data_IF_466697897465
#
_entry.id   IF_466697897465
#
_cell.length_a   1.000
_cell.length_b   1.000
_cell.length_c   1.000
_cell.angle_alpha   90.00
_cell.angle_beta   90.00
_cell.angle_gamma   90.00
#
_symmetry.space_group_name_H-M   'P 1'
#
loop_
_entity.id
_entity.type
_entity.pdbx_description
1 polymer ?
#
# COMPACT_ATOMS: atom_id res chain seq x y z
N UNK A 1 14.68 -5.66 -13.25
CA UNK A 1 13.54 -5.04 -12.27
C UNK A 1 12.45 -3.88 -13.28
N UNK A 2 11.93 -3.50 -12.71
CA UNK A 2 10.58 -2.43 -13.35
C UNK A 2 10.51 -1.56 -11.90
N UNK A 3 10.43 -0.55 -11.88
CA UNK A 3 9.83 0.39 -11.09
C UNK A 3 8.92 0.95 -11.78
N UNK A 4 7.69 1.04 -11.45
CA UNK A 4 6.59 1.99 -11.74
C UNK A 4 6.24 2.97 -10.88
N UNK A 5 5.26 4.18 -10.61
CA UNK A 5 5.33 5.26 -9.93
C UNK A 5 3.67 5.55 -9.89
N UNK A 6 2.96 4.59 -8.98
CA UNK A 6 1.28 4.64 -9.18
C UNK A 6 0.77 6.02 -8.49
N UNK A 7 1.63 6.28 -7.82
CA UNK A 7 1.04 8.12 -7.20
C UNK A 7 2.28 9.11 -7.12
N UNK A 8 1.86 10.18 -7.26
CA UNK A 8 3.31 11.23 -7.32
C UNK A 8 2.96 12.65 -6.46
N UNK A 9 1.05 12.27 -6.18
CA UNK A 9 1.08 13.34 -5.36
C UNK A 9 0.88 13.50 -3.57
N UNK A 10 0.91 14.35 -2.97
CA UNK A 10 0.90 14.53 -1.79
C UNK A 10 0.40 14.09 -0.93
N UNK A 11 0.27 14.07 0.33
CA UNK A 11 -0.54 13.44 1.04
C UNK A 11 -2.21 13.51 1.07
N UNK A 12 -2.25 14.51 0.49
CA UNK A 12 -3.67 15.35 -0.18
C UNK A 12 -4.36 14.08 -1.69
N UNK A 13 -3.16 14.27 -2.51
CA UNK A 13 -3.14 14.23 -3.48
C UNK A 13 -3.69 14.94 -4.19
N UNK A 14 -3.76 15.21 -5.48
CA UNK A 14 -4.29 16.20 -6.84
C UNK A 14 -5.39 15.89 -7.52
N UNK A 15 -6.86 16.77 -7.75
CA UNK A 15 -6.92 17.89 -6.75
C UNK A 15 -6.86 17.94 -5.44
N UNK A 16 -6.97 18.52 -4.41
CA UNK A 16 -7.03 18.86 -3.18
C UNK A 16 -8.64 19.44 -3.07
N UNK A 17 -9.18 18.34 -2.28
CA UNK A 17 -10.79 18.36 -1.51
C UNK A 17 -10.58 20.19 -1.54
N UNK A 18 -12.03 20.78 -1.90
CA UNK A 18 -12.13 22.60 -1.78
C UNK A 18 -10.90 23.46 -2.36
N UNK A 19 -10.13 22.42 -2.89
CA UNK A 19 -8.71 23.75 -3.91
C UNK A 19 -9.83 24.01 -5.27
N UNK A 20 -9.73 25.58 -5.07
CA UNK A 20 -10.03 25.74 -6.51
C UNK A 20 -8.77 26.76 -7.40
N UNK A 21 -7.68 25.80 -7.13
CA UNK A 21 -6.43 26.69 -7.80
C UNK A 21 -6.63 26.12 -9.18
N UNK A 22 -5.67 26.74 -10.10
CA UNK A 22 -5.63 26.25 -11.69
C UNK A 22 -5.19 25.13 -11.49
N UNK A 23 -4.48 24.19 -11.03
CA UNK A 23 -4.05 22.75 -10.78
C UNK A 23 -5.11 22.02 -10.36
N UNK A 24 -5.84 22.54 -9.46
CA UNK A 24 -6.88 21.46 -8.79
C UNK A 24 -8.15 21.36 -9.83
N UNK A 25 -8.15 22.21 -10.92
CA UNK A 25 -9.49 22.54 -11.56
C UNK A 25 -8.57 22.13 -12.68
N UNK A 26 -7.61 21.91 -13.05
CA UNK A 26 -7.20 21.34 -14.47
C UNK A 26 -7.60 20.39 -15.19
N UNK A 27 -8.09 20.27 -16.56
CA UNK A 27 -9.03 19.29 -16.63
C UNK A 27 -7.85 18.23 -17.19
N UNK A 28 -6.44 18.39 -17.18
CA UNK A 28 -5.21 18.13 -17.96
C UNK A 28 -5.06 16.24 -16.55
N UNK A 29 -5.16 15.09 -17.21
CA UNK A 29 -4.53 14.04 -16.52
C UNK A 29 -3.40 13.89 -15.92
N UNK A 30 -2.46 14.98 -16.20
CA UNK A 30 -1.03 15.16 -15.63
C UNK A 30 -0.92 15.61 -14.04
N UNK A 31 -2.25 16.40 -14.16
CA UNK A 31 -2.71 17.14 -13.04
C UNK A 31 -3.11 16.60 -12.07
N UNK A 32 -3.69 15.33 -12.64
CA UNK A 32 -4.22 14.58 -11.33
C UNK A 32 -3.91 13.21 -10.82
N UNK A 33 -2.74 13.48 -9.74
CA UNK A 33 -2.33 12.63 -8.91
C UNK A 33 -2.50 12.47 -8.07
N UNK A 34 -2.49 10.78 -8.01
CA UNK A 34 -3.13 9.89 -6.60
C UNK A 34 -1.81 9.98 -5.52
N UNK A 35 -2.08 10.08 -4.04
CA UNK A 35 -1.24 9.99 -2.80
C UNK A 35 -0.07 9.30 -3.26
N UNK A 36 1.25 9.37 -2.52
CA UNK A 36 2.31 8.49 -3.01
C UNK A 36 2.60 7.06 -3.23
N UNK A 37 2.61 6.39 -3.98
CA UNK A 37 2.64 5.04 -3.73
C UNK A 37 3.80 4.43 -4.80
N UNK A 38 4.62 3.72 -4.94
CA UNK A 38 5.00 2.90 -6.38
C UNK A 38 5.34 1.41 -6.07
N UNK A 39 5.42 1.17 -7.43
CA UNK A 39 5.83 -0.90 -7.18
C UNK A 39 7.11 -1.01 -8.01
N UNK A 40 7.64 -2.01 -7.16
CA UNK A 40 8.57 -2.52 -8.11
C UNK A 40 8.32 -4.41 -8.77
N UNK A 41 8.65 -4.39 -10.11
CA UNK A 41 8.27 -5.70 -9.94
C UNK A 41 9.70 -5.77 -10.78
N UNK A 42 9.92 -7.57 -9.85
CA UNK A 42 11.21 -8.00 -9.89
C UNK A 42 10.79 -9.20 -10.51
N UNK A 43 11.07 -10.20 -11.49
CA UNK A 43 11.14 -11.20 -11.70
C UNK A 43 9.56 -11.96 -11.66
N UNK A 44 9.07 -10.66 -12.05
CA UNK A 44 7.21 -10.91 -11.78
C UNK A 44 6.46 -11.09 -10.55
N UNK A 45 7.66 -10.61 -9.51
CA UNK A 45 7.14 -10.61 -8.22
C UNK A 45 6.86 -8.75 -8.01
N UNK A 46 5.32 -8.99 -7.56
CA UNK A 46 4.99 -7.17 -7.17
C UNK A 46 4.85 -6.65 -6.02
N UNK A 47 5.96 -5.86 -5.27
CA UNK A 47 6.33 -5.62 -4.29
C UNK A 47 5.72 -4.02 -4.42
N UNK A 48 4.62 -3.43 -3.05
CA UNK A 48 4.31 -2.47 -3.38
C UNK A 48 5.02 -1.34 -2.34
N UNK A 49 5.21 -0.30 -2.14
CA UNK A 49 5.69 0.60 -1.48
C UNK A 49 4.95 1.87 -0.97
N UNK A 50 4.13 1.56 0.50
CA UNK A 50 2.98 2.54 0.41
C UNK A 50 1.76 1.74 0.28
N UNK A 51 0.77 1.81 1.29
CA UNK A 51 -0.49 1.22 0.64
C UNK A 51 -1.38 2.90 1.67
N UNK A 52 -1.53 3.89 1.25
CA UNK A 52 -2.43 4.99 1.25
C UNK A 52 -4.14 4.49 0.37
N UNK A 53 -4.81 5.26 0.89
CA UNK A 53 -6.24 5.31 0.70
C UNK A 53 -6.34 5.14 -0.74
N UNK A 54 -5.77 5.46 -1.80
CA UNK A 54 -5.77 5.02 -2.82
C UNK A 54 -5.20 4.22 -3.42
N UNK A 55 -4.59 3.14 -2.78
CA UNK A 55 -4.15 1.69 -3.36
C UNK A 55 -5.45 1.04 -3.96
N UNK A 56 -6.22 0.82 -3.93
CA UNK A 56 -7.52 0.06 -4.28
C UNK A 56 -7.43 0.38 -5.77
N UNK A 57 -7.47 1.99 -6.25
CA UNK A 57 -7.46 2.46 -7.65
C UNK A 57 -5.92 2.39 -8.26
N UNK A 58 -5.21 2.41 -7.75
CA UNK A 58 -3.66 2.07 -8.14
C UNK A 58 -3.72 0.67 -8.52
N UNK A 59 -4.47 -0.32 -7.49
CA UNK A 59 -4.15 -1.75 -8.33
C UNK A 59 -4.74 -2.11 -9.19
N UNK A 60 -6.00 -1.72 -9.29
CA UNK A 60 -6.93 -1.83 -10.44
C UNK A 60 -6.46 -1.32 -11.59
N UNK A 61 -5.85 0.31 -11.56
CA UNK A 61 -4.96 0.93 -12.50
C UNK A 61 -4.82 0.10 -13.22
N UNK A 62 -3.58 -0.27 -12.69
CA UNK A 62 -1.97 -0.97 -12.83
C UNK A 62 -2.29 -2.45 -13.12
N UNK A 63 -3.45 -2.99 -13.09
CA UNK A 63 -3.87 -4.65 -13.38
C UNK A 63 -2.94 -5.24 -12.95
N UNK A 64 -2.73 -5.04 -11.26
CA UNK A 64 -1.92 -6.07 -10.15
C UNK A 64 -3.52 -7.07 -10.02
N UNK A 65 -2.55 -8.56 -10.38
CA UNK A 65 -3.65 -9.87 -9.88
C UNK A 65 -2.79 -10.23 -8.68
N UNK A 66 -1.68 -10.13 -8.96
CA UNK A 66 -0.52 -11.04 -7.77
C UNK A 66 0.05 -9.89 -7.03
N UNK A 67 -0.16 -9.84 -6.11
CA UNK A 67 0.66 -8.93 -4.67
C UNK A 67 1.38 -9.96 -4.01
N UNK A 68 2.94 -9.51 -4.16
CA UNK A 68 3.87 -10.24 -3.26
C UNK A 68 4.07 -10.01 -1.62
N UNK A 69 4.22 -8.55 -1.77
CA UNK A 69 4.56 -7.95 -0.82
C UNK A 69 4.15 -6.38 -0.70
N UNK A 70 4.37 -5.47 0.47
CA UNK A 70 4.17 -4.32 0.94
C UNK A 70 5.30 -4.11 1.51
N UNK A 71 6.17 -2.99 1.38
CA UNK A 71 6.87 -2.22 1.84
C UNK A 71 6.37 -0.39 2.68
N UNK A 72 5.93 -0.82 3.46
CA UNK A 72 5.88 0.93 4.57
C UNK A 72 6.45 1.44 4.64
N UNK A 73 6.70 2.45 4.26
CA UNK A 73 8.03 3.60 4.30
C UNK A 73 7.57 4.17 6.24
N UNK A 74 6.52 4.74 6.46
CA UNK A 74 6.21 4.90 7.89
C UNK A 74 4.51 4.81 8.14
N UNK A 75 4.23 4.69 9.70
CA UNK A 75 2.70 4.72 9.68
C UNK A 75 1.42 5.66 9.76
N UNK A 76 1.76 6.88 8.49
CA UNK A 76 0.73 7.74 8.28
C UNK A 76 -0.34 7.34 7.36
N UNK A 77 -1.50 7.81 7.95
CA UNK A 77 -2.85 7.48 6.90
C UNK A 77 -2.53 7.23 5.44
N UNK A 78 -2.20 8.33 4.61
CA UNK A 78 -1.73 8.29 3.50
C UNK A 78 -0.70 7.57 2.77
N UNK A 79 -0.20 6.68 4.11
CA UNK A 79 0.70 5.45 3.68
C UNK A 79 0.47 4.16 4.20
N UNK A 80 -0.59 4.55 4.86
CA UNK A 80 -1.14 2.95 5.21
C UNK A 80 -2.72 2.77 4.96
N UNK A 81 -3.55 3.68 4.60
CA UNK A 81 -4.98 3.76 5.46
C UNK A 81 -5.80 2.97 4.17
N UNK A 82 -5.42 2.13 2.79
CA UNK A 82 -5.45 1.15 1.73
C UNK A 82 -5.04 -0.12 2.82
N UNK A 83 -4.85 -0.50 3.86
CA UNK A 83 -4.24 -1.73 3.78
C UNK A 83 -6.00 -2.41 3.90
N UNK A 84 -6.66 -2.10 4.21
CA UNK A 84 -7.67 -3.03 4.20
C UNK A 84 -8.19 -3.73 2.88
N UNK A 85 -8.00 -3.09 2.23
CA UNK A 85 -7.94 -3.33 0.64
C UNK A 85 -6.78 -4.62 0.11
N UNK A 86 -6.03 -5.36 1.02
CA UNK A 86 -5.40 -6.40 0.69
C UNK A 86 -6.10 -7.94 1.38
N UNK A 87 -7.59 -7.23 1.55
CA UNK A 87 -8.47 -8.85 1.59
C UNK A 87 -8.80 -8.95 0.43
N UNK A 88 -8.83 -8.45 -0.81
CA UNK A 88 -8.87 -8.90 -2.28
C UNK A 88 -7.98 -9.85 -2.70
N UNK A 89 -6.57 -9.49 -2.41
CA UNK A 89 -5.24 -10.30 -2.79
C UNK A 89 -5.51 -11.95 -1.54
N UNK A 90 -5.79 -11.71 -0.67
CA UNK A 90 -5.70 -12.64 0.19
C UNK A 90 -7.01 -14.19 -0.41
N UNK A 91 -8.27 -13.30 -0.89
CA UNK A 91 -8.97 -14.39 -1.26
C UNK A 91 -8.45 -15.07 -2.62
N UNK A 92 -7.10 -14.21 -3.03
CA UNK A 92 -6.71 -14.65 -4.88
C UNK A 92 -5.50 -15.58 -4.09
N UNK A 93 -4.45 -15.00 -3.30
CA UNK A 93 -3.76 -15.78 -2.74
C UNK A 93 -4.11 -17.23 -1.85
N UNK A 94 -5.19 -17.44 -1.22
CA UNK A 94 -5.65 -18.03 -0.20
C UNK A 94 -4.56 -18.13 0.84
N UNK A 95 -4.20 -16.74 1.34
CA UNK A 95 -3.77 -16.66 2.60
C UNK A 95 -3.45 -15.41 3.28
N UNK A 96 -2.82 -14.83 3.53
CA UNK A 96 -2.09 -13.56 4.32
C UNK A 96 -1.30 -12.68 3.48
N UNK A 97 -1.22 -11.27 2.96
CA UNK A 97 -0.01 -10.46 2.79
C UNK A 97 1.04 -10.16 3.54
N UNK A 98 2.08 -10.10 2.82
CA UNK A 98 3.13 -10.01 3.93
C UNK A 98 3.58 -8.53 3.54
N UNK A 99 3.90 -7.73 4.69
CA UNK A 99 3.48 -6.31 4.93
C UNK A 99 4.92 -6.32 5.92
N UNK A 100 6.05 -5.66 5.38
CA UNK A 100 7.14 -5.47 6.16
C UNK A 100 7.30 -3.45 6.52
N UNK A 101 7.78 -3.28 7.38
CA UNK A 101 8.26 -1.75 8.10
C UNK A 101 8.38 -1.98 8.96
N UNK A 102 8.86 -1.08 10.16
CA UNK A 102 9.50 -0.66 11.29
C UNK A 102 8.76 -0.97 12.26
N UNK A 103 9.35 -0.91 14.01
CA UNK A 103 8.66 -1.40 15.20
C UNK A 103 7.64 -0.12 15.17
N UNK A 104 8.15 0.97 14.91
CA UNK A 104 6.96 2.12 15.14
C UNK A 104 5.47 1.94 14.12
N UNK A 105 5.67 1.72 12.79
CA UNK A 105 4.64 1.26 11.76
C UNK A 105 4.20 0.31 11.83
N UNK A 106 4.65 -1.18 12.54
CA UNK A 106 4.07 -1.99 13.20
C UNK A 106 2.93 -1.05 14.59
N UNK A 107 3.24 -0.76 15.34
CA UNK A 107 2.38 0.12 16.50
C UNK A 107 1.22 0.46 15.89
N UNK A 108 0.99 1.64 14.92
CA UNK A 108 0.41 2.42 14.07
C UNK A 108 -0.84 1.66 13.34
N UNK A 109 0.02 0.72 12.66
CA UNK A 109 -0.84 -0.43 11.55
C UNK A 109 -1.77 -1.73 12.52
N UNK A 110 -1.41 -1.89 13.96
CA UNK A 110 -1.91 -2.88 14.63
C UNK A 110 -3.09 -2.33 15.09
N UNK A 111 -3.08 -0.83 16.09
CA UNK A 111 -3.62 0.02 16.49
C UNK A 111 -4.93 0.33 15.48
N UNK A 112 -4.62 0.09 14.20
CA UNK A 112 -5.24 0.99 13.26
C UNK A 112 -6.66 0.19 12.98
N UNK A 113 -5.57 -0.76 12.43
CA UNK A 113 -6.42 -1.99 11.67
C UNK A 113 -6.58 -3.24 12.75
N UNK A 114 -6.95 -2.69 14.15
CA UNK A 114 -6.92 -4.20 14.83
C UNK A 114 -7.08 -5.21 15.07
N UNK A 115 -8.87 -4.99 14.47
CA UNK A 115 -9.41 -5.78 13.87
C UNK A 115 -8.80 -7.44 13.09
N UNK A 116 -8.02 -6.87 11.80
CA UNK A 116 -7.02 -7.73 11.48
C UNK A 116 -6.44 -8.78 12.03
N UNK A 117 -5.87 -8.11 13.57
CA UNK A 117 -4.92 -8.96 14.17
C UNK A 117 -5.52 -9.23 15.31
N UNK A 118 -7.06 -9.26 15.86
CA UNK A 118 -7.96 -9.86 16.77
C UNK A 118 -7.27 -11.10 17.07
N UNK A 119 -7.39 -11.77 18.34
CA UNK A 119 -7.95 -13.81 18.11
C UNK A 119 -9.00 -14.25 17.54
N UNK A 120 -9.75 -13.28 18.10
CA UNK A 120 -11.14 -13.88 16.90
C UNK A 120 -11.02 -12.46 15.97
N UNK A 121 -11.40 -13.18 14.60
CA UNK A 121 -11.35 -12.40 13.61
C UNK A 121 -12.71 -12.98 12.81
N UNK A 122 -13.70 -11.63 12.04
CA UNK A 122 -14.51 -11.60 11.60
C UNK A 122 -14.22 -12.05 9.97
N UNK A 123 -15.24 -13.06 9.60
CA UNK A 123 -14.58 -13.80 8.22
C UNK A 123 -14.61 -12.41 6.70
N UNK A 124 -13.57 -12.60 6.30
CA UNK A 124 -13.54 -11.07 5.19
C UNK A 124 -12.52 -9.70 5.65
N UNK A 125 -11.74 -9.92 6.88
CA UNK A 125 -11.32 -9.04 7.33
C UNK A 125 -9.94 -9.40 6.95
N UNK A 126 -9.26 -7.80 6.30
CA UNK A 126 -7.63 -8.20 5.98
C UNK A 126 -6.78 -9.31 6.39
N UNK A 127 -6.17 -10.39 5.83
CA UNK A 127 -5.01 -11.31 6.54
C UNK A 127 -3.81 -10.66 6.35
N UNK A 128 -3.15 -9.99 7.26
CA UNK A 128 -1.41 -9.66 7.49
C UNK A 128 -1.01 -10.26 8.04
N UNK A 129 0.43 -10.86 7.53
CA UNK A 129 1.74 -11.10 8.29
C UNK A 129 2.86 -9.71 8.38
N UNK A 130 2.74 -8.90 9.60
CA UNK A 130 3.89 -8.21 9.88
C UNK A 130 5.14 -8.39 10.29
N UNK A 131 6.17 -8.02 9.04
CA UNK A 131 7.40 -8.67 9.42
C UNK A 131 7.95 -7.01 9.74
N UNK A 132 9.14 -7.09 10.72
CA UNK A 132 9.31 -5.94 11.35
C UNK A 132 10.80 -5.37 11.06
N UNK A 133 11.23 -4.58 10.44
CA UNK A 133 12.33 -4.18 9.35
C UNK A 133 13.05 -3.58 10.34
N UNK A 134 14.49 -3.59 10.23
CA UNK A 134 15.15 -2.25 10.55
C UNK A 134 16.56 -1.85 9.43
N UNK A 135 17.51 -1.76 9.81
CA UNK A 135 18.62 -1.08 8.84
C UNK A 135 19.49 -2.40 8.50
N UNK A 136 19.27 -3.35 8.63
CA UNK A 136 20.12 -4.56 8.25
C UNK A 136 19.19 -4.94 7.18
N UNK A 137 20.13 -5.29 6.09
CA UNK A 137 19.51 -6.71 4.91
C UNK A 137 18.36 -7.27 4.82
N UNK A 138 17.46 -7.43 4.74
CA UNK A 138 16.58 -8.41 4.56
C UNK A 138 16.24 -8.58 3.42
N UNK A 139 15.06 -10.38 3.11
CA UNK A 139 14.51 -10.83 1.82
C UNK A 139 13.08 -10.59 1.60
N UNK A 140 12.87 -10.62 0.60
CA UNK A 140 11.38 -11.36 0.26
C UNK A 140 11.65 -12.53 -0.50
N UNK A 141 11.40 -13.72 -0.31
CA UNK A 141 12.07 -14.91 -0.86
C UNK A 141 13.61 -14.87 -1.60
N UNK A 142 13.81 -14.53 -3.10
CA UNK A 142 15.26 -14.57 -3.49
C UNK A 142 15.54 -13.17 -3.64
N UNK A 143 14.68 -12.07 -2.87
CA UNK A 143 14.62 -10.69 -3.19
C UNK A 143 15.18 -9.79 -2.09
N UNK A 144 16.99 -9.47 -1.92
CA UNK A 144 17.34 -8.94 -0.77
C UNK A 144 17.31 -7.24 -1.33
#
# INVERSE_FOLDING_TARGET
>A
MKLTILGSGTSQGIPVIACDCPVCRSADPHDKRLRASAMLDIKGKKIIIDAGPDFRYQMLRSQVKDLRAILLTHGHKDHIGGLDDVRAFNWVKQGAVDVYGNEGTREVVYKDFSYAFAAFRYPGVPEINYHVIDDRPFYIDDIQ
#
